data_IF_509745656770
#
_entry.id   IF_509745656770
#
_cell.length_a   1.000
_cell.length_b   1.000
_cell.length_c   1.000
_cell.angle_alpha   90.00
_cell.angle_beta   90.00
_cell.angle_gamma   90.00
#
_symmetry.space_group_name_H-M   'P 1'
#
loop_
_entity.id
_entity.type
_entity.pdbx_description
1 polymer ?
#
# COMPACT_ATOMS: atom_id res chain seq x y z
N UNK A 1 12.58 -8.93 29.73
CA UNK A 1 12.61 -8.10 28.50
C UNK A 1 11.97 -6.96 28.86
N UNK A 2 11.96 -5.67 27.78
CA UNK A 2 10.63 -4.87 28.41
C UNK A 2 9.24 -4.63 27.54
N UNK A 3 8.52 -4.70 28.07
CA UNK A 3 7.21 -4.56 27.70
C UNK A 3 7.05 -3.47 26.62
N UNK A 4 6.30 -3.85 25.28
CA UNK A 4 5.37 -2.57 24.68
C UNK A 4 5.32 -1.63 25.11
N UNK A 5 5.36 -0.71 25.36
CA UNK A 5 4.75 0.61 25.97
C UNK A 5 3.34 1.62 25.26
N UNK A 6 3.04 1.08 24.07
CA UNK A 6 1.85 0.87 23.31
C UNK A 6 0.71 0.36 23.77
N UNK A 7 0.68 -0.85 23.64
CA UNK A 7 -0.52 -1.53 24.99
C UNK A 7 0.09 -2.28 25.71
N UNK A 8 1.05 -2.35 26.11
CA UNK A 8 1.72 -2.61 27.63
C UNK A 8 1.16 -4.43 28.09
N UNK A 9 0.77 -5.42 26.49
CA UNK A 9 0.39 -6.66 27.10
C UNK A 9 1.36 -7.87 26.70
N UNK A 10 2.25 -7.10 25.85
CA UNK A 10 2.97 -8.27 25.21
C UNK A 10 4.59 -7.54 25.28
N UNK A 11 5.83 -8.70 25.53
CA UNK A 11 6.85 -8.42 25.25
C UNK A 11 7.59 -7.25 24.18
N UNK A 12 7.80 -6.69 24.03
CA UNK A 12 8.61 -5.66 22.81
C UNK A 12 9.50 -6.34 21.87
N UNK A 13 9.95 -6.47 20.68
CA UNK A 13 10.18 -7.44 19.73
C UNK A 13 11.00 -6.19 19.42
N UNK A 14 10.50 -4.79 19.12
CA UNK A 14 11.01 -3.61 17.93
C UNK A 14 11.59 -2.08 18.71
N UNK A 15 12.06 -1.08 18.68
CA UNK A 15 11.81 0.18 18.93
C UNK A 15 11.97 0.72 18.08
N UNK A 16 11.07 1.77 18.17
CA UNK A 16 10.38 3.06 16.82
C UNK A 16 11.96 4.00 16.78
N UNK A 17 12.72 4.05 15.54
CA UNK A 17 13.39 5.17 14.87
C UNK A 17 13.07 6.50 15.32
N UNK A 18 11.88 7.04 15.47
CA UNK A 18 11.85 8.63 15.92
C UNK A 18 11.54 8.91 17.55
N UNK A 19 10.82 8.06 18.21
CA UNK A 19 10.48 8.11 19.62
C UNK A 19 11.13 7.48 20.33
N UNK A 20 12.34 6.31 19.81
CA UNK A 20 13.12 5.24 20.44
C UNK A 20 12.00 4.56 21.61
N UNK A 21 10.19 4.64 21.99
CA UNK A 21 9.76 3.67 22.48
C UNK A 21 9.80 1.86 21.75
N UNK A 22 9.89 1.12 23.00
CA UNK A 22 9.82 -0.50 22.74
C UNK A 22 8.19 -0.95 22.26
N UNK A 23 8.31 -1.50 21.17
CA UNK A 23 6.82 -1.93 20.56
C UNK A 23 6.97 -3.46 20.11
N UNK A 24 5.86 -4.14 20.25
CA UNK A 24 5.83 -5.54 19.99
C UNK A 24 5.44 -5.98 18.28
N UNK A 25 4.52 -5.03 18.12
CA UNK A 25 4.03 -5.55 16.65
C UNK A 25 4.18 -4.33 15.27
N UNK A 26 4.07 -4.11 14.17
CA UNK A 26 3.71 -3.15 14.02
C UNK A 26 2.27 -2.59 13.73
N UNK A 27 1.06 -3.23 14.40
CA UNK A 27 0.41 -2.91 14.86
C UNK A 27 0.37 -1.87 16.14
N UNK A 28 1.29 -2.17 16.82
CA UNK A 28 1.57 -0.77 18.14
C UNK A 28 2.50 0.37 17.29
N UNK A 29 2.81 -0.71 16.39
CA UNK A 29 3.91 1.09 15.70
C UNK A 29 2.90 2.08 14.80
N UNK A 30 1.67 1.38 14.53
CA UNK A 30 0.51 1.99 13.61
C UNK A 30 -0.65 2.50 14.54
N UNK A 31 -0.81 2.16 15.75
CA UNK A 31 -1.61 2.77 16.85
C UNK A 31 -2.04 4.60 17.20
N UNK A 32 -2.53 4.81 17.12
CA UNK A 32 -2.88 6.39 17.75
C UNK A 32 -2.28 6.52 18.86
N UNK A 33 -2.14 5.66 19.74
CA UNK A 33 -1.53 5.47 21.20
C UNK A 33 0.11 5.61 20.93
N UNK A 34 0.51 5.35 19.76
CA UNK A 34 2.04 5.43 19.11
C UNK A 34 1.87 6.97 18.28
N UNK A 35 1.44 8.11 19.30
CA UNK A 35 1.77 9.25 18.51
C UNK A 35 3.15 9.77 18.42
N UNK A 36 3.71 10.55 17.33
CA UNK A 36 4.90 11.58 17.55
C UNK A 36 4.59 12.64 17.55
N UNK A 37 4.13 12.99 18.29
CA UNK A 37 4.15 14.59 18.72
C UNK A 37 5.51 14.93 19.46
N UNK A 38 5.96 15.86 18.85
CA UNK A 38 7.29 16.17 19.68
C UNK A 38 6.73 17.53 20.19
N UNK A 39 7.41 16.88 22.07
CA UNK A 39 7.56 18.08 23.28
C UNK A 39 8.97 18.14 23.01
N UNK A 40 9.64 18.28 23.26
CA UNK A 40 11.16 18.65 23.33
C UNK A 40 11.59 18.60 24.62
N UNK A 41 12.73 18.12 25.09
CA UNK A 41 13.59 18.11 26.24
C UNK A 41 13.37 17.99 27.42
N UNK A 42 14.38 16.34 27.64
CA UNK A 42 15.08 16.57 28.24
C UNK A 42 15.95 15.27 28.29
N UNK A 43 16.97 15.25 28.41
CA UNK A 43 18.71 14.62 29.09
C UNK A 43 18.26 13.08 29.64
N UNK A 44 19.01 12.09 29.24
CA UNK A 44 20.36 12.22 29.30
C UNK A 44 21.99 11.21 29.30
N UNK A 45 22.09 11.07 28.41
CA UNK A 45 23.79 9.44 28.46
C UNK A 45 23.21 8.68 27.51
N UNK A 46 24.28 8.22 27.16
CA UNK A 46 25.64 8.67 26.55
C UNK A 46 26.31 7.52 25.72
N UNK A 47 26.77 7.72 24.65
CA UNK A 47 28.29 6.82 24.11
C UNK A 47 27.69 5.70 23.30
N UNK A 48 28.26 5.12 21.90
CA UNK A 48 29.30 5.22 20.88
C UNK A 48 28.96 4.69 19.75
N UNK A 49 29.07 4.38 18.72
CA UNK A 49 30.13 5.35 18.08
C UNK A 49 29.52 4.97 16.38
N UNK A 50 30.07 5.40 15.15
CA UNK A 50 30.08 5.33 13.70
C UNK A 50 31.18 4.27 13.19
N UNK A 51 30.99 3.65 12.21
CA UNK A 51 30.30 4.26 10.87
C UNK A 51 29.59 3.53 9.86
N UNK A 52 28.84 3.94 9.43
CA UNK A 52 27.64 3.91 8.30
C UNK A 52 28.10 4.94 7.24
N UNK A 53 28.43 3.96 5.61
CA UNK A 53 28.46 5.09 4.48
C UNK A 53 27.45 6.26 3.85
N UNK A 54 27.96 6.71 3.07
CA UNK A 54 27.23 7.39 2.05
C UNK A 54 25.34 8.19 2.27
N UNK A 55 25.15 8.85 2.67
CA UNK A 55 24.25 9.64 2.59
C UNK A 55 24.07 9.84 0.98
N UNK A 56 22.51 10.11 1.02
CA UNK A 56 21.71 10.86 -0.33
C UNK A 56 20.98 9.93 -0.98
N UNK A 57 19.87 10.01 -1.48
CA UNK A 57 18.88 11.13 -1.44
C UNK A 57 17.02 10.51 -1.49
N UNK A 58 15.98 10.40 -0.69
CA UNK A 58 14.97 10.64 -1.09
C UNK A 58 14.37 11.78 -0.25
N UNK A 59 13.93 12.92 -0.85
CA UNK A 59 13.34 14.10 -0.47
C UNK A 59 11.65 13.58 -0.52
N UNK A 60 10.68 13.25 0.67
CA UNK A 60 9.29 14.00 0.85
C UNK A 60 8.59 13.79 -0.17
N UNK A 61 7.66 12.91 -0.14
CA UNK A 61 6.33 13.03 -0.52
C UNK A 61 5.85 12.85 0.47
N UNK A 62 5.17 13.96 0.66
CA UNK A 62 3.71 13.92 1.89
C UNK A 62 2.41 12.86 1.84
N UNK A 63 1.93 12.48 2.63
CA UNK A 63 1.03 11.39 3.02
C UNK A 63 0.11 12.96 2.29
N UNK A 64 -0.51 12.25 1.20
CA UNK A 64 -2.62 12.78 1.48
C UNK A 64 -3.19 11.36 1.85
N UNK A 65 -3.73 11.55 2.49
CA UNK A 65 -4.45 10.47 3.46
C UNK A 65 -5.95 10.78 2.60
N UNK A 66 -6.36 9.80 2.06
CA UNK A 66 -7.72 9.55 1.80
C UNK A 66 -8.64 9.32 2.33
N UNK A 67 -9.03 10.75 3.21
CA UNK A 67 -10.66 10.30 4.25
C UNK A 67 -11.26 9.97 3.61
N UNK A 68 -12.39 9.02 4.30
CA UNK A 68 -14.01 8.83 3.68
C UNK A 68 -14.76 9.55 3.14
N UNK A 69 -14.16 11.24 3.73
CA UNK A 69 -15.18 12.23 3.28
C UNK A 69 -15.15 12.56 1.65
N UNK A 70 -14.05 12.03 1.10
CA UNK A 70 -14.18 12.36 -0.26
C UNK A 70 -15.14 11.59 -1.33
N UNK A 71 -15.47 10.21 -1.09
CA UNK A 71 -16.80 9.71 -1.49
C UNK A 71 -17.64 10.18 -1.53
N UNK A 72 -17.90 11.60 -1.15
CA UNK A 72 -19.26 12.58 -0.77
C UNK A 72 -19.81 13.23 -2.42
N UNK A 73 -18.03 13.26 -2.82
CA UNK A 73 -18.27 14.09 -4.25
C UNK A 73 -18.02 13.23 -5.47
N UNK A 74 -18.27 12.10 -5.58
CA UNK A 74 -18.56 11.26 -6.66
C UNK A 74 -20.17 11.53 -7.20
N UNK A 75 -20.51 11.51 -8.87
CA UNK A 75 -21.72 11.74 -9.21
C UNK A 75 -22.91 10.85 -8.69
N UNK A 76 -24.06 10.95 -8.89
CA UNK A 76 -24.87 10.18 -8.27
C UNK A 76 -25.08 9.01 -9.16
N UNK A 77 -24.20 8.60 -10.67
CA UNK A 77 -24.66 7.45 -11.12
C UNK A 77 -23.39 6.63 -10.42
N UNK A 78 -22.78 6.87 -9.41
CA UNK A 78 -21.59 6.52 -8.97
C UNK A 78 -21.95 5.84 -7.60
N UNK A 79 -22.95 6.37 -7.30
CA UNK A 79 -23.66 5.47 -6.07
C UNK A 79 -24.90 4.32 -6.16
N UNK A 80 -25.05 3.99 -7.55
CA UNK A 80 -25.77 2.87 -8.29
C UNK A 80 -24.98 1.58 -8.33
N UNK A 81 -23.58 2.37 -8.36
CA UNK A 81 -22.60 1.31 -8.69
C UNK A 81 -21.99 0.27 -8.00
N UNK A 82 -21.86 0.84 -6.25
CA UNK A 82 -21.97 0.45 -5.28
C UNK A 82 -23.03 -0.87 -4.28
N UNK A 83 -23.75 -0.77 -5.33
CA UNK A 83 -24.48 -2.30 -4.62
C UNK A 83 -24.19 -3.59 -5.34
N UNK A 84 -23.80 -3.87 -6.16
CA UNK A 84 -22.87 -4.74 -6.89
C UNK A 84 -21.90 -5.94 -5.65
N UNK A 85 -22.14 -7.01 -5.22
CA UNK A 85 -21.18 -7.48 -4.62
C UNK A 85 -19.90 -8.16 -5.10
N UNK A 86 -20.12 -8.46 -6.27
CA UNK A 86 -18.71 -8.68 -7.41
C UNK A 86 -18.04 -7.07 -7.03
N UNK A 87 -18.21 -5.38 -7.19
CA UNK A 87 -17.87 -4.51 -6.64
C UNK A 87 -17.11 -4.02 -5.53
N UNK A 88 -18.35 -4.78 -4.59
CA UNK A 88 -17.65 -4.60 -3.04
C UNK A 88 -16.44 -5.78 -2.94
N UNK A 89 -16.68 -7.37 -3.68
CA UNK A 89 -15.45 -7.65 -3.97
C UNK A 89 -14.29 -6.78 -3.48
N UNK A 90 -14.02 -6.34 -5.01
CA UNK A 90 -13.02 -5.63 -5.86
C UNK A 90 -13.03 -4.61 -4.58
N UNK A 91 -13.60 -3.94 -4.20
CA UNK A 91 -13.57 -2.87 -2.98
C UNK A 91 -12.71 -3.35 -1.86
N UNK A 92 -13.04 -4.10 -1.61
CA UNK A 92 -12.01 -5.15 -0.50
C UNK A 92 -10.91 -5.59 -0.88
N UNK A 93 -10.65 -6.08 -1.86
CA UNK A 93 -9.45 -6.33 -2.63
C UNK A 93 -8.32 -5.01 -2.37
N UNK A 94 -9.13 -3.87 -2.92
CA UNK A 94 -8.49 -2.79 -3.42
C UNK A 94 -8.17 -2.01 -1.55
N UNK A 95 -8.62 -2.56 -0.64
CA UNK A 95 -8.43 -1.90 0.32
C UNK A 95 -7.15 -2.25 1.07
N UNK A 96 -6.56 -3.56 0.79
CA UNK A 96 -5.02 -4.48 1.04
C UNK A 96 -4.22 -3.63 0.73
N UNK A 97 -3.29 -3.03 1.85
CA UNK A 97 -2.06 -2.39 1.66
C UNK A 97 -0.61 -3.07 1.22
N UNK A 98 -1.01 -4.40 1.04
CA UNK A 98 0.12 -4.90 -0.20
C UNK A 98 -0.47 -4.81 -2.07
N UNK A 99 -1.71 -5.15 -2.14
CA UNK A 99 -1.94 -4.49 -3.40
C UNK A 99 -2.00 -3.75 -4.27
N UNK A 100 -2.35 -2.91 -2.63
CA UNK A 100 -2.42 -1.15 -2.76
C UNK A 100 -0.80 -0.83 -3.56
N UNK A 101 0.16 -1.35 -3.03
CA UNK A 101 1.51 -0.81 -3.24
C UNK A 101 2.14 -1.48 -4.52
N UNK A 102 1.31 -2.49 -4.97
CA UNK A 102 1.29 -3.20 -6.11
C UNK A 102 1.12 -2.41 -7.45
N UNK A 103 -0.02 -1.93 -7.10
CA UNK A 103 -0.71 -1.22 -8.01
C UNK A 103 -0.29 0.17 -8.26
N UNK A 104 0.26 0.98 -7.37
CA UNK A 104 0.98 2.23 -7.18
C UNK A 104 2.17 1.85 -8.09
N UNK A 105 3.05 0.96 -7.77
CA UNK A 105 4.30 0.44 -8.81
C UNK A 105 4.20 0.48 -10.20
N UNK A 106 2.93 -0.53 -10.46
CA UNK A 106 2.55 -0.49 -12.00
C UNK A 106 2.17 1.15 -12.83
N UNK A 107 1.23 1.93 -11.69
CA UNK A 107 0.87 3.07 -12.19
C UNK A 107 1.88 3.78 -12.24
N UNK A 108 3.38 4.18 -11.54
CA UNK A 108 4.23 4.76 -11.71
C UNK A 108 4.94 4.40 -13.07
N UNK A 109 4.90 2.96 -13.24
CA UNK A 109 5.82 2.80 -14.42
C UNK A 109 5.55 2.95 -15.79
N UNK A 110 3.63 2.67 -15.88
CA UNK A 110 2.97 3.53 -16.44
C UNK A 110 3.39 5.08 -17.40
N UNK A 111 3.24 5.56 -15.96
CA UNK A 111 2.87 7.20 -15.79
C UNK A 111 4.41 8.10 -15.81
N UNK A 112 4.94 7.58 -15.14
CA UNK A 112 6.70 8.21 -14.63
C UNK A 112 7.59 8.12 -15.77
N UNK A 113 8.06 8.38 -16.86
CA UNK A 113 9.10 8.74 -17.91
C UNK A 113 10.31 8.61 -16.92
N UNK A 114 10.69 8.82 -15.93
CA UNK A 114 11.74 9.35 -14.99
C UNK A 114 12.27 7.53 -13.77
N UNK A 115 11.38 7.04 -14.38
CA UNK A 115 11.29 5.27 -13.54
C UNK A 115 11.85 4.24 -14.41
N UNK A 116 11.12 4.55 -15.75
CA UNK A 116 11.76 3.95 -16.66
C UNK A 116 12.19 4.11 -17.72
N UNK A 117 12.57 5.59 -17.70
CA UNK A 117 13.90 5.73 -18.71
C UNK A 117 13.09 5.68 -20.33
N UNK A 118 11.97 5.50 -20.63
CA UNK A 118 11.38 5.25 -21.81
C UNK A 118 10.27 6.24 -22.32
N UNK A 119 10.61 6.78 -23.67
CA UNK A 119 9.88 8.08 -24.14
C UNK A 119 8.67 8.11 -24.07
N UNK A 120 8.65 6.60 -25.16
CA UNK A 120 7.05 6.30 -25.48
C UNK A 120 6.03 5.29 -24.78
N UNK A 121 4.78 5.61 -24.50
CA UNK A 121 3.83 5.24 -23.67
C UNK A 121 3.47 4.00 -23.46
N UNK A 122 3.81 2.93 -24.94
CA UNK A 122 3.61 1.64 -25.08
C UNK A 122 4.70 0.79 -24.73
N UNK A 123 6.36 1.76 -25.06
CA UNK A 123 7.15 0.52 -24.03
C UNK A 123 7.23 0.62 -22.41
N UNK A 124 6.43 1.75 -22.00
CA UNK A 124 6.38 1.95 -20.17
C UNK A 124 5.43 0.91 -20.39
N UNK A 125 4.17 1.05 -20.91
CA UNK A 125 3.33 -0.48 -20.92
C UNK A 125 3.92 -1.47 -20.74
N UNK A 126 4.59 -2.18 -21.79
CA UNK A 126 4.98 -3.08 -22.00
C UNK A 126 5.95 -3.92 -20.38
N UNK A 127 7.07 -2.63 -20.30
CA UNK A 127 7.41 -3.15 -19.18
C UNK A 127 6.47 -2.99 -17.90
N UNK A 128 5.20 -2.23 -17.80
CA UNK A 128 4.12 -2.88 -16.67
C UNK A 128 3.53 -4.32 -16.98
N UNK A 129 3.32 -4.44 -18.02
CA UNK A 129 2.68 -5.51 -18.39
C UNK A 129 3.65 -6.87 -18.23
N UNK A 130 4.85 -6.79 -18.46
CA UNK A 130 6.09 -7.84 -17.89
C UNK A 130 6.17 -7.68 -16.34
N UNK A 131 6.09 -6.52 -15.86
CA UNK A 131 5.80 -6.74 -14.34
C UNK A 131 4.58 -7.67 -13.72
N UNK A 132 3.68 -6.74 -14.01
CA UNK A 132 2.43 -7.75 -13.64
C UNK A 132 2.40 -9.34 -14.38
N UNK A 133 3.08 -9.88 -15.21
CA UNK A 133 3.39 -11.10 -15.37
C UNK A 133 3.96 -11.72 -14.00
N UNK A 134 5.26 -11.16 -13.80
CA UNK A 134 5.63 -11.63 -12.69
C UNK A 134 5.17 -11.56 -11.28
N UNK A 135 3.96 -11.00 -11.60
CA UNK A 135 2.91 -11.25 -9.89
C UNK A 135 1.76 -12.34 -10.27
N UNK A 136 1.96 -12.97 -11.30
CA UNK A 136 1.25 -13.78 -11.57
C UNK A 136 1.26 -14.97 -11.14
N UNK A 137 0.09 -16.08 -11.31
CA UNK A 137 0.40 -17.32 -10.10
C UNK A 137 1.19 -18.43 -11.47
N UNK A 138 1.52 -18.22 -12.91
CA UNK A 138 2.79 -18.50 -13.29
C UNK A 138 4.06 -17.51 -13.51
N UNK A 139 3.73 -17.05 -12.89
CA UNK A 139 4.92 -16.02 -12.77
C UNK A 139 6.01 -16.00 -12.29
N UNK A 140 7.28 -15.46 -11.79
CA UNK A 140 8.33 -15.47 -11.56
C UNK A 140 8.46 -15.61 -9.48
N UNK A 141 7.40 -14.57 -9.31
CA UNK A 141 7.44 -14.16 -8.11
C UNK A 141 5.58 -14.07 -8.01
N UNK A 142 4.89 -15.31 -7.65
CA UNK A 142 3.67 -15.02 -7.50
C UNK A 142 2.84 -14.28 -6.50
N UNK A 143 1.79 -13.74 -6.57
CA UNK A 143 1.30 -13.20 -5.54
C UNK A 143 -0.42 -13.11 -5.65
N UNK A 144 -0.98 -14.25 -4.40
CA UNK A 144 -2.28 -14.60 -4.97
C UNK A 144 -3.70 -13.04 -4.68
N UNK A 145 -3.00 -12.26 -4.06
CA UNK A 145 -3.48 -10.89 -4.03
C UNK A 145 -3.36 -10.23 -5.31
N UNK A 146 -2.61 -10.44 -6.23
CA UNK A 146 -2.57 -9.82 -7.69
C UNK A 146 -3.12 -10.94 -8.42
N UNK A 147 -2.98 -12.47 -8.49
CA UNK A 147 -4.01 -13.35 -8.79
C UNK A 147 -5.83 -13.28 -8.62
N UNK A 148 -5.93 -13.21 -7.49
CA UNK A 148 -7.32 -12.55 -6.91
C UNK A 148 -7.92 -11.24 -7.48
N UNK A 149 -7.05 -10.19 -8.07
CA UNK A 149 -7.16 -9.15 -8.41
C UNK A 149 -7.50 -9.29 -10.06
N UNK A 150 -6.98 -9.90 -10.46
CA UNK A 150 -6.55 -10.21 -11.79
C UNK A 150 -8.07 -10.86 -12.70
N UNK A 151 -8.45 -11.96 -11.63
CA UNK A 151 -9.67 -12.57 -11.59
C UNK A 151 -11.23 -12.40 -11.39
N UNK A 152 -11.09 -11.12 -10.47
CA UNK A 152 -12.31 -10.62 -10.51
C UNK A 152 -12.32 -9.50 -11.13
N UNK A 153 -11.30 -8.53 -11.71
CA UNK A 153 -11.39 -7.86 -12.54
C UNK A 153 -11.74 -8.18 -14.03
N UNK A 154 -11.67 -9.58 -14.40
CA UNK A 154 -11.97 -10.23 -15.46
C UNK A 154 -13.18 -10.19 -15.33
N UNK A 155 -14.00 -11.40 -14.06
CA UNK A 155 -15.32 -11.45 -14.03
C UNK A 155 -15.78 -10.30 -13.99
N UNK A 156 -15.54 -8.80 -13.67
CA UNK A 156 -16.11 -7.82 -13.79
C UNK A 156 -16.46 -7.53 -15.37
N UNK A 157 -15.41 -7.68 -16.36
CA UNK A 157 -15.63 -7.24 -17.67
C UNK A 157 -16.24 -8.40 -18.45
N UNK A 158 -16.18 -9.59 -18.07
CA UNK A 158 -17.04 -10.66 -18.64
C UNK A 158 -18.67 -10.64 -18.56
N UNK A 159 -19.07 -9.50 -18.78
CA UNK A 159 -20.49 -9.32 -19.07
C UNK A 159 -21.06 -10.53 -19.95
N UNK A 160 -21.30 -11.63 -19.56
CA UNK A 160 -22.64 -12.58 -20.25
C UNK A 160 -23.39 -12.30 -20.39
N UNK A 161 -23.80 -11.28 -21.08
CA UNK A 161 -25.28 -10.78 -21.57
C UNK A 161 -25.92 -12.47 -22.53
N UNK A 162 -26.41 -12.81 -21.44
CA UNK A 162 -27.30 -14.15 -22.48
C UNK A 162 -29.08 -14.13 -21.68
N UNK A 163 -29.73 -13.50 -22.53
CA UNK A 163 -30.93 -13.71 -23.03
C UNK A 163 -31.33 -15.30 -22.55
N UNK A 164 -32.05 -15.39 -21.75
CA UNK A 164 -32.74 -17.02 -22.16
C UNK A 164 -33.95 -17.16 -22.70
N UNK A 165 -33.24 -17.44 -23.95
CA UNK A 165 -34.65 -17.52 -25.10
C UNK A 165 -34.94 -19.31 -24.40
N UNK A 166 -36.26 -18.96 -24.22
CA UNK A 166 -37.28 -19.95 -23.99
C UNK A 166 -37.97 -19.98 -25.19
#
# INVERSE_FOLDING_TARGET
MSKCLVCNKNDSKYKCPKCKIPYCSLICFKAPAHNHDNNDNSQKAAKDEEPQLLRKTTKSLTSAGITKDKLSKLKPSSQKILQNDKLNGMLSLLSLPQLQIQLIILNKIINDVSLTNEGSAEDRKEIAIKKLETLRMDGMHPNELVEEFCQLFEKLNSNDDKPLDT
#
